data_IF_319823172684
#
_entry.id   IF_319823172684
#
_cell.length_a   1.000
_cell.length_b   1.000
_cell.length_c   1.000
_cell.angle_alpha   90.00
_cell.angle_beta   90.00
_cell.angle_gamma   90.00
#
_symmetry.space_group_name_H-M   'P 1'
#
loop_
_entity.id
_entity.type
_entity.pdbx_description
1 polymer ?
#
# COMPACT_ATOMS: atom_id res chain seq x y z
N UNK A 1 17.33 27.70 -0.54
CA UNK A 1 15.96 26.93 -0.16
C UNK A 1 15.83 26.50 -2.01
N UNK A 2 16.09 25.03 -1.84
CA UNK A 2 15.34 24.25 -3.08
C UNK A 2 14.49 23.22 -2.56
N UNK A 3 13.46 24.31 -3.25
CA UNK A 3 11.61 22.99 -2.77
C UNK A 3 12.08 22.24 -4.28
N UNK A 4 12.55 21.31 -4.03
CA UNK A 4 12.73 19.64 -4.63
C UNK A 4 11.16 19.66 -5.69
N UNK A 5 11.52 20.05 -6.81
CA UNK A 5 10.23 19.49 -7.49
C UNK A 5 9.87 18.01 -6.67
N UNK A 6 8.07 17.91 -6.39
CA UNK A 6 7.94 16.25 -6.06
C UNK A 6 8.40 15.70 -7.37
N UNK A 7 8.57 14.82 -7.37
CA UNK A 7 9.09 13.88 -8.30
C UNK A 7 7.86 13.18 -8.31
N UNK A 8 7.18 13.54 -9.63
CA UNK A 8 5.66 13.00 -10.20
C UNK A 8 6.07 11.88 -11.55
N UNK A 9 7.58 11.39 -11.58
CA UNK A 9 7.35 10.37 -12.85
C UNK A 9 8.47 9.58 -12.33
N UNK A 10 8.45 7.80 -12.38
CA UNK A 10 9.65 6.91 -12.01
C UNK A 10 10.73 7.38 -12.35
N UNK A 11 11.40 7.07 -12.59
CA UNK A 11 13.00 6.87 -13.15
C UNK A 11 13.92 6.01 -13.17
N UNK A 12 14.91 6.15 -14.18
CA UNK A 12 15.24 4.94 -14.45
C UNK A 12 15.69 4.16 -13.53
N UNK A 13 16.02 3.22 -13.71
CA UNK A 13 15.97 1.72 -12.26
C UNK A 13 17.98 1.93 -11.76
N UNK A 14 18.51 2.24 -13.25
CA UNK A 14 19.55 2.86 -12.54
C UNK A 14 20.33 4.32 -12.13
N UNK A 15 19.23 5.17 -11.64
CA UNK A 15 19.15 6.20 -11.27
C UNK A 15 18.93 6.50 -9.60
N UNK A 16 18.18 5.01 -9.33
CA UNK A 16 17.65 4.92 -7.86
C UNK A 16 18.78 5.26 -6.96
N UNK A 17 18.36 5.33 -5.88
CA UNK A 17 19.38 5.20 -4.83
C UNK A 17 19.55 3.56 -4.48
N UNK A 18 20.84 3.64 -4.20
CA UNK A 18 21.83 1.98 -4.00
C UNK A 18 20.96 0.99 -3.09
N UNK A 19 20.24 2.02 -1.63
CA UNK A 19 20.06 1.35 -0.56
C UNK A 19 20.86 0.63 0.10
N UNK A 20 20.19 -0.22 -0.04
CA UNK A 20 21.06 -1.10 1.48
C UNK A 20 20.98 -2.53 1.31
N UNK A 21 21.81 -3.64 2.06
CA UNK A 21 21.89 -4.99 1.88
C UNK A 21 20.63 -5.42 3.12
N UNK A 22 20.65 -4.67 3.97
CA UNK A 22 19.91 -5.08 5.18
C UNK A 22 19.12 -3.46 5.81
N UNK A 23 18.02 -3.98 6.21
CA UNK A 23 17.48 -3.06 7.24
C UNK A 23 18.10 -2.39 8.65
N UNK A 24 18.65 -1.71 8.48
CA UNK A 24 18.97 -1.13 9.82
C UNK A 24 18.42 -0.32 11.09
N UNK A 25 17.00 -0.54 10.72
CA UNK A 25 16.34 -0.50 12.28
C UNK A 25 15.74 -1.88 12.60
N UNK A 26 15.29 -1.76 13.87
CA UNK A 26 14.54 -3.07 14.66
C UNK A 26 13.05 -2.12 14.47
N UNK A 27 12.21 -3.56 14.92
CA UNK A 27 10.91 -3.33 14.56
C UNK A 27 10.71 -3.60 16.04
N UNK A 28 8.77 -3.96 16.84
CA UNK A 28 8.23 -4.34 17.38
C UNK A 28 8.42 -5.84 16.91
N UNK A 29 8.21 -6.70 18.03
CA UNK A 29 8.04 -8.33 17.98
C UNK A 29 6.44 -8.13 17.34
N UNK A 30 5.52 -7.33 18.03
CA UNK A 30 4.28 -7.64 18.03
C UNK A 30 3.08 -6.34 17.20
N UNK A 31 2.62 -6.45 16.69
CA UNK A 31 1.54 -5.68 16.14
C UNK A 31 0.95 -5.09 17.54
N UNK A 32 0.77 -3.62 17.45
CA UNK A 32 0.03 -3.34 18.63
C UNK A 32 -1.20 -3.45 19.19
N UNK A 33 -2.03 -3.43 17.87
CA UNK A 33 -3.70 -3.57 18.02
C UNK A 33 -3.82 -4.97 18.23
N UNK A 34 -3.21 -6.13 17.08
CA UNK A 34 -3.19 -7.05 16.70
C UNK A 34 -2.77 -8.03 17.76
N UNK A 35 -2.12 -8.07 18.66
CA UNK A 35 -1.40 -8.30 19.26
C UNK A 35 -0.15 -9.66 18.63
N UNK A 36 -0.80 -9.76 17.05
CA UNK A 36 0.34 -10.75 16.47
C UNK A 36 1.43 -9.99 15.83
N UNK A 37 2.40 -11.44 15.48
CA UNK A 37 3.74 -10.98 15.01
C UNK A 37 3.73 -10.08 14.04
N UNK A 38 4.34 -8.75 14.00
CA UNK A 38 4.60 -7.80 13.19
C UNK A 38 5.13 -8.39 12.17
N UNK A 39 6.55 -8.85 12.18
CA UNK A 39 7.04 -9.47 10.73
C UNK A 39 6.84 -10.27 10.59
N UNK A 40 5.88 -10.48 9.21
CA UNK A 40 4.98 -11.48 8.78
C UNK A 40 5.65 -12.00 7.24
N UNK A 41 7.30 -12.18 7.09
CA UNK A 41 7.84 -12.80 5.88
C UNK A 41 7.43 -14.47 5.43
N UNK A 42 6.59 -14.91 6.29
CA UNK A 42 5.99 -15.67 6.04
C UNK A 42 4.82 -15.91 6.85
N UNK A 43 3.69 -16.02 5.89
CA UNK A 43 2.33 -16.00 6.68
C UNK A 43 2.00 -17.47 7.47
N UNK A 44 1.26 -17.33 8.56
CA UNK A 44 0.72 -18.53 8.92
C UNK A 44 0.02 -19.83 8.39
N UNK A 45 -0.37 -21.02 8.64
CA UNK A 45 -1.00 -21.69 7.64
C UNK A 45 -1.97 -21.23 7.71
N UNK A 46 -2.67 -21.32 6.46
CA UNK A 46 -4.03 -21.07 6.23
C UNK A 46 -3.55 -19.31 5.73
N UNK A 47 -3.34 -18.83 6.20
CA UNK A 47 -3.66 -17.51 5.85
C UNK A 47 -2.58 -16.56 4.48
N UNK A 48 -3.74 -15.76 3.92
CA UNK A 48 -2.83 -15.08 2.75
C UNK A 48 -2.48 -14.13 3.21
N UNK A 49 -1.74 -13.48 1.90
CA UNK A 49 -1.24 -11.75 2.13
C UNK A 49 -1.86 -11.14 0.96
N UNK A 50 -2.23 -9.98 1.21
CA UNK A 50 -2.43 -8.75 0.19
C UNK A 50 -1.23 -7.74 0.47
N UNK A 51 -0.88 -6.68 -1.01
CA UNK A 51 0.12 -5.59 -0.87
C UNK A 51 -0.50 -4.58 -1.36
N UNK A 52 -1.04 -3.71 -0.41
CA UNK A 52 -1.71 -2.61 -1.25
C UNK A 52 -0.77 -1.23 -0.97
N UNK A 53 -0.67 -0.23 -2.30
CA UNK A 53 -0.42 0.81 -1.96
C UNK A 53 -1.64 1.94 -2.58
N UNK A 54 -1.82 2.75 -1.80
CA UNK A 54 -3.09 3.57 -1.50
C UNK A 54 -2.69 4.86 -1.17
N UNK A 55 -1.69 5.75 -1.13
CA UNK A 55 -1.52 7.10 -0.65
C UNK A 55 -0.73 6.54 0.78
N UNK A 56 -1.38 8.03 1.88
CA UNK A 56 -0.23 7.65 3.06
C UNK A 56 -0.30 6.34 3.61
N UNK A 57 0.18 5.53 3.91
CA UNK A 57 0.27 4.02 4.65
C UNK A 57 -0.59 4.14 5.91
N UNK A 58 -0.56 5.11 6.84
CA UNK A 58 -0.97 5.72 8.08
C UNK A 58 -2.72 5.24 8.32
N UNK A 59 -2.80 5.98 7.52
CA UNK A 59 -4.69 5.54 7.70
C UNK A 59 -4.72 4.61 6.86
N UNK A 60 -4.01 4.51 5.63
CA UNK A 60 -4.73 2.47 5.09
C UNK A 60 -4.26 1.49 5.62
N UNK A 61 -2.95 1.37 6.42
CA UNK A 61 -3.22 0.35 7.80
C UNK A 61 -4.34 0.36 8.88
N UNK A 62 -4.82 1.58 9.56
CA UNK A 62 -5.31 1.98 9.82
C UNK A 62 -7.01 1.17 9.54
N UNK A 63 -7.41 1.37 8.54
CA UNK A 63 -8.54 0.90 8.14
C UNK A 63 -8.53 -0.88 7.65
N UNK A 64 -7.51 -1.47 7.14
CA UNK A 64 -6.75 -3.05 7.64
C UNK A 64 -7.26 -3.30 8.68
N UNK A 65 -6.43 -2.73 9.80
CA UNK A 65 -6.24 -3.88 10.81
C UNK A 65 -7.73 -3.90 11.30
N UNK A 66 -8.67 -3.20 11.03
CA UNK A 66 -10.19 -2.86 11.85
C UNK A 66 -10.68 -3.90 11.20
N UNK A 67 -10.70 -4.55 9.91
CA UNK A 67 -11.11 -5.51 9.05
C UNK A 67 -11.40 -6.82 9.69
N UNK A 68 -12.90 -7.36 10.12
CA UNK A 68 -12.77 -9.00 10.81
C UNK A 68 -12.15 -9.65 9.38
N UNK A 69 -11.55 -10.90 10.20
CA UNK A 69 -10.31 -11.76 9.19
C UNK A 69 -9.12 -11.02 8.45
N UNK A 70 -8.85 -10.06 9.08
CA UNK A 70 -7.44 -9.35 9.06
C UNK A 70 -6.65 -9.80 10.51
N UNK A 71 -5.49 -10.73 10.12
CA UNK A 71 -4.44 -10.99 11.34
C UNK A 71 -3.27 -10.67 11.89
N UNK A 72 -2.60 -9.61 10.60
CA UNK A 72 -1.97 -8.64 10.80
C UNK A 72 -1.56 -7.82 9.73
N UNK A 73 -1.20 -6.49 10.41
CA UNK A 73 -1.03 -5.82 8.86
C UNK A 73 0.77 -4.82 9.32
N UNK A 74 1.50 -4.29 8.53
CA UNK A 74 2.28 -3.44 8.56
C UNK A 74 2.97 -2.96 6.86
N UNK A 75 3.50 -1.43 7.11
CA UNK A 75 3.43 -0.15 6.42
C UNK A 75 4.84 -0.51 6.03
N UNK A 76 5.41 -0.33 4.93
CA UNK A 76 6.49 -0.40 4.60
C UNK A 76 6.15 0.27 2.57
N UNK A 77 7.13 -0.28 2.15
CA UNK A 77 7.71 0.20 0.88
C UNK A 77 7.94 -0.83 -0.33
N UNK A 78 7.18 -0.45 -1.55
CA UNK A 78 7.02 -1.84 -2.48
C UNK A 78 7.01 -1.20 -3.50
N UNK A 79 7.02 -2.02 -4.87
CA UNK A 79 7.15 -1.04 -6.40
C UNK A 79 8.13 -0.50 -7.16
N UNK A 80 9.28 -0.40 -6.25
CA UNK A 80 10.53 0.42 -6.58
C UNK A 80 11.52 -0.85 -6.98
N UNK A 81 12.37 -0.03 -6.71
CA UNK A 81 14.13 -1.18 -7.30
C UNK A 81 15.40 -0.65 -6.02
N UNK A 82 15.12 0.37 -5.07
CA UNK A 82 16.07 0.16 -4.12
C UNK A 82 16.05 -0.32 -2.63
N UNK A 83 16.76 -1.49 -2.48
CA UNK A 83 16.87 -2.60 -1.89
C UNK A 83 16.78 -1.43 -0.12
N UNK A 84 15.84 -2.05 0.31
CA UNK A 84 15.91 -1.30 2.20
C UNK A 84 16.10 -0.19 2.29
N UNK A 85 15.15 0.63 1.52
CA UNK A 85 14.71 2.26 1.67
C UNK A 85 14.74 2.56 2.91
N UNK A 86 15.25 3.88 3.77
CA UNK A 86 14.22 4.67 4.60
C UNK A 86 13.42 5.44 3.96
N UNK A 87 12.44 5.70 4.84
CA UNK A 87 11.32 6.88 4.71
C UNK A 87 11.61 8.14 3.85
N UNK A 88 13.24 8.67 4.76
CA UNK A 88 13.60 9.64 3.71
C UNK A 88 13.93 9.38 2.70
N UNK A 89 14.58 8.34 2.21
CA UNK A 89 14.64 8.23 0.60
C UNK A 89 13.56 7.89 -0.03
N UNK A 90 12.73 6.86 0.45
CA UNK A 90 11.12 7.33 -0.58
C UNK A 90 10.57 8.36 -0.42
N UNK A 91 10.70 9.50 0.79
CA UNK A 91 10.21 10.67 0.05
C UNK A 91 10.76 11.65 -0.48
N UNK A 92 12.36 11.44 -1.10
CA UNK A 92 12.67 12.02 -1.92
C UNK A 92 12.67 11.54 -3.32
N UNK A 93 11.73 10.22 -3.72
CA UNK A 93 11.36 10.25 -4.38
C UNK A 93 12.53 9.46 -6.03
N UNK A 94 13.40 9.16 -5.21
CA UNK A 94 14.51 8.28 -6.04
C UNK A 94 14.99 7.02 -5.75
N UNK A 95 13.89 6.31 -5.25
CA UNK A 95 13.39 4.79 -5.08
C UNK A 95 12.72 4.09 -5.86
N UNK A 96 11.71 5.01 -6.95
CA UNK A 96 10.14 4.48 -7.21
C UNK A 96 9.81 3.34 -6.76
N UNK A 97 10.09 3.33 -4.66
CA UNK A 97 8.43 2.48 -4.37
C UNK A 97 7.20 3.82 -4.08
N UNK A 98 6.21 2.79 -3.69
CA UNK A 98 5.04 3.43 -2.84
C UNK A 98 5.37 2.99 -1.77
N UNK A 99 4.40 3.87 -1.20
CA UNK A 99 3.79 3.62 0.88
C UNK A 99 2.93 2.30 0.30
N UNK A 100 3.13 0.98 1.02
CA UNK A 100 2.34 -0.05 0.89
C UNK A 100 1.90 -0.68 2.13
N UNK A 101 0.69 -1.19 2.24
CA UNK A 101 0.34 -1.84 3.04
C UNK A 101 0.21 -3.30 2.71
N UNK A 102 0.84 -3.97 4.38
CA UNK A 102 1.19 -5.21 3.90
C UNK A 102 -0.11 -6.13 4.73
N UNK A 103 -0.62 -7.11 4.24
CA UNK A 103 -1.95 -7.37 5.17
C UNK A 103 -2.08 -9.04 4.92
N UNK A 104 -1.92 -9.53 6.11
CA UNK A 104 -2.25 -10.75 6.16
C UNK A 104 -3.84 -10.84 6.75
N UNK A 105 -4.32 -11.89 6.19
CA UNK A 105 -5.82 -12.14 6.49
C UNK A 105 -5.87 -13.88 6.61
N UNK A 106 -7.14 -14.15 7.31
CA UNK A 106 -7.94 -15.13 7.08
C UNK A 106 -8.88 -15.70 6.06
N UNK A 107 -8.41 -15.68 4.48
CA UNK A 107 -9.79 -16.07 3.36
C UNK A 107 -10.63 -16.72 3.48
N UNK A 108 -11.03 -17.33 4.79
CA UNK A 108 -11.66 -18.08 5.32
C UNK A 108 -13.18 -17.52 5.96
N UNK A 109 -12.94 -16.21 6.82
CA UNK A 109 -13.25 -14.75 7.44
C UNK A 109 -13.36 -13.48 6.24
N UNK A 110 -12.08 -13.12 5.74
CA UNK A 110 -12.26 -12.19 4.43
C UNK A 110 -12.05 -12.44 3.04
N UNK A 111 -12.40 -12.58 1.91
CA UNK A 111 -11.64 -12.83 0.74
C UNK A 111 -11.00 -11.75 0.00
N UNK A 112 -10.17 -11.94 -0.82
CA UNK A 112 -9.23 -11.33 -1.38
C UNK A 112 -9.63 -10.05 -2.29
N UNK A 113 -11.00 -10.43 -2.66
CA UNK A 113 -12.18 -9.79 -2.96
C UNK A 113 -12.48 -8.62 -2.35
N UNK A 114 -12.68 -8.79 -1.55
CA UNK A 114 -13.87 -8.23 -0.57
C UNK A 114 -12.46 -6.80 -0.01
N UNK A 115 -11.44 -7.37 0.30
CA UNK A 115 -9.79 -6.19 0.50
C UNK A 115 -9.63 -5.31 -0.87
N UNK A 116 -9.84 -6.25 -1.77
CA UNK A 116 -9.80 -5.34 -3.51
C UNK A 116 -10.74 -4.43 -3.45
N UNK A 117 -11.90 -4.45 -3.18
CA UNK A 117 -13.18 -3.48 -3.04
C UNK A 117 -13.13 -2.59 -1.92
N UNK A 118 -12.67 -2.67 -0.91
CA UNK A 118 -12.03 -2.06 0.25
C UNK A 118 -11.17 -1.00 -0.11
N UNK A 119 -10.41 -1.83 -0.72
CA UNK A 119 -8.91 -0.69 -1.51
C UNK A 119 -9.83 0.47 -2.46
N UNK A 120 -10.46 -0.20 -3.22
CA UNK A 120 -11.34 1.24 -3.95
C UNK A 120 -12.06 1.94 -3.39
N UNK A 121 -12.85 2.03 -2.18
CA UNK A 121 -13.67 2.55 -1.85
C UNK A 121 -12.78 3.66 -0.61
N UNK A 122 -11.67 3.28 -0.13
CA UNK A 122 -10.88 3.65 0.83
C UNK A 122 -9.67 4.92 0.28
N UNK A 123 -9.55 5.05 -0.98
CA UNK A 123 -8.46 5.77 -1.43
C UNK A 123 -9.18 6.33 -2.85
N UNK A 124 -8.74 7.40 -3.18
CA UNK A 124 -9.12 7.90 -5.29
C UNK A 124 -7.83 7.18 -5.96
N UNK A 125 -8.16 5.93 -6.90
CA UNK A 125 -7.34 5.42 -7.78
C UNK A 125 -7.12 6.39 -9.03
N UNK A 126 -7.79 7.12 -9.41
CA UNK A 126 -7.37 7.77 -10.34
C UNK A 126 -6.38 8.71 -10.35
N UNK A 127 -5.49 9.26 -9.41
CA UNK A 127 -5.03 10.42 -9.18
C UNK A 127 -3.32 10.14 -9.40
N UNK A 128 -3.45 9.26 -10.25
CA UNK A 128 -1.47 8.35 -10.19
C UNK A 128 -0.70 8.95 -9.80
N UNK A 129 0.33 9.74 -9.74
CA UNK A 129 1.43 9.92 -8.97
C UNK A 129 0.94 11.13 -7.55
N UNK A 130 0.26 10.81 -6.90
CA UNK A 130 -0.71 12.03 -6.33
C UNK A 130 -1.72 10.29 -5.55
N UNK A 131 -1.88 11.26 -4.05
CA UNK A 131 -3.51 11.13 -3.37
C UNK A 131 -3.33 11.87 -2.12
N UNK A 132 -4.94 12.87 -2.83
CA UNK A 132 -5.47 13.75 -2.15
C UNK A 132 -4.21 15.07 -2.11
N UNK A 133 -3.73 15.61 -0.99
CA UNK A 133 -2.43 16.43 -1.01
C UNK A 133 -1.24 15.55 -0.89
N UNK A 134 -1.21 14.73 -0.91
CA UNK A 134 0.32 14.13 -1.21
C UNK A 134 0.62 13.46 -2.31
N UNK A 135 1.42 14.54 -2.61
CA UNK A 135 2.21 14.27 -4.03
C UNK A 135 3.18 13.79 -4.24
N UNK A 136 3.55 12.52 -4.95
CA UNK A 136 4.62 12.08 -5.68
C UNK A 136 4.27 10.63 -5.89
N UNK A 137 5.66 10.06 -6.48
CA UNK A 137 5.39 8.61 -7.11
C UNK A 137 4.98 7.36 -6.40
N UNK A 138 5.87 8.37 -4.68
CA UNK A 138 5.43 7.10 -3.43
C UNK A 138 3.38 7.17 -2.85
N UNK A 139 3.14 7.82 -3.30
CA UNK A 139 1.48 7.95 -3.35
C UNK A 139 0.63 7.30 -3.80
N UNK A 140 1.44 6.67 -4.92
CA UNK A 140 0.61 5.99 -6.15
C UNK A 140 -0.34 4.84 -5.72
N UNK A 141 -1.76 5.04 -6.28
CA UNK A 141 -2.57 3.47 -6.19
C UNK A 141 -1.41 2.21 -6.68
N UNK A 142 -1.89 0.88 -6.50
CA UNK A 142 -1.15 0.48 -6.48
C UNK A 142 -1.62 -1.12 -5.69
N UNK A 143 -1.57 -2.50 -6.36
CA UNK A 143 -1.91 -3.99 -6.05
C UNK A 143 -0.80 -4.47 -6.65
N UNK A 144 -0.23 -5.50 -5.47
CA UNK A 144 0.71 -6.13 -5.38
C UNK A 144 0.27 -7.77 -5.37
N UNK A 145 -0.20 -8.21 -6.34
CA UNK A 145 -0.83 -9.61 -5.96
C UNK A 145 0.34 -11.08 -5.72
N UNK A 146 0.48 -12.22 -4.86
CA UNK A 146 1.04 -12.96 -4.61
C UNK A 146 0.71 -14.51 -5.21
N UNK A 147 -0.40 -14.41 -5.84
CA UNK A 147 -0.72 -15.50 -6.88
C UNK A 147 -1.48 -15.44 -8.28
N UNK A 148 -1.55 -16.07 -8.84
CA UNK A 148 -1.97 -15.83 -10.11
C UNK A 148 -4.04 -15.50 -10.13
N UNK A 149 -4.50 -16.62 -8.80
CA UNK A 149 -5.84 -15.66 -8.52
C UNK A 149 -6.45 -14.62 -8.01
N UNK A 150 -5.25 -14.24 -7.13
CA UNK A 150 -5.61 -12.93 -6.99
C UNK A 150 -5.32 -11.96 -7.93
N UNK A 151 -4.07 -12.05 -9.01
CA UNK A 151 -4.24 -11.26 -10.32
C UNK A 151 -5.50 -11.15 -11.15
N UNK A 152 -5.95 -12.10 -11.40
CA UNK A 152 -7.32 -12.46 -11.76
C UNK A 152 -8.12 -11.71 -11.36
N UNK A 153 -8.54 -11.75 -9.82
CA UNK A 153 -9.24 -10.69 -9.15
C UNK A 153 -8.95 -9.73 -9.08
N UNK A 154 -7.95 -8.88 -9.11
CA UNK A 154 -7.45 -7.72 -9.02
C UNK A 154 -7.94 -6.80 -9.91
N UNK A 155 -7.49 -7.03 -11.59
CA UNK A 155 -8.27 -7.27 -12.70
C UNK A 155 -9.39 -6.70 -13.08
N UNK A 156 -10.30 -8.00 -13.03
CA UNK A 156 -11.71 -7.70 -12.57
C UNK A 156 -12.09 -7.00 -12.15
N UNK A 157 -11.92 -6.74 -10.91
CA UNK A 157 -12.99 -5.79 -9.79
C UNK A 157 -12.06 -4.73 -10.06
N UNK A 158 -11.03 -4.04 -10.86
CA UNK A 158 -10.44 -2.57 -11.60
C UNK A 158 -11.24 -2.36 -12.60
N UNK A 159 -11.79 -3.57 -13.42
CA UNK A 159 -12.31 -3.24 -14.57
C UNK A 159 -14.05 -2.85 -14.23
N UNK A 160 -14.26 -3.74 -13.74
CA UNK A 160 -15.83 -2.91 -12.61
C UNK A 160 -15.75 -1.90 -11.84
N UNK A 161 -15.17 -1.55 -11.34
CA UNK A 161 -14.64 -0.35 -10.27
C UNK A 161 -14.46 1.08 -11.63
N UNK A 162 -13.32 1.05 -12.74
CA UNK A 162 -13.34 1.66 -13.61
C UNK A 162 -14.37 2.04 -14.55
N UNK A 163 -15.59 1.49 -14.72
CA UNK A 163 -16.46 1.24 -15.64
C UNK A 163 -17.55 2.21 -14.60
N UNK A 164 -17.68 2.15 -13.12
CA UNK A 164 -18.58 2.87 -12.28
C UNK A 164 -18.18 4.21 -12.01
N UNK A 165 -16.56 4.37 -12.33
CA UNK A 165 -15.59 5.47 -12.01
C UNK A 165 -16.03 6.62 -13.81
N UNK A 166 -16.15 5.30 -14.78
CA UNK A 166 -16.56 6.44 -15.81
C UNK A 166 -17.55 6.69 -15.79
N UNK A 167 -18.67 6.40 -15.27
CA UNK A 167 -20.02 6.40 -15.33
C UNK A 167 -20.67 7.80 -14.91
N UNK A 168 -19.51 7.68 -14.01
CA UNK A 168 -19.70 8.86 -12.94
C UNK A 168 -18.99 10.17 -13.91
N UNK A 169 -17.83 10.01 -14.90
CA UNK A 169 -17.29 11.27 -15.45
C UNK A 169 -16.10 10.97 -14.70
N UNK A 170 -15.54 10.44 -13.46
CA UNK A 170 -14.23 10.24 -12.72
C UNK A 170 -13.71 9.79 -13.66
N UNK A 171 -11.94 9.86 -13.36
CA UNK A 171 -10.83 9.83 -14.03
C UNK A 171 -10.73 8.56 -14.94
N UNK A 172 -9.64 7.80 -15.12
CA UNK A 172 -9.07 6.32 -15.64
C UNK A 172 -8.33 5.95 -14.43
N UNK A 173 -8.65 4.76 -13.71
CA UNK A 173 -7.87 3.91 -12.71
C UNK A 173 -6.60 3.96 -13.38
N UNK A 174 -5.74 4.79 -12.18
CA UNK A 174 -3.80 4.54 -12.42
C UNK A 174 -3.45 3.26 -11.43
N UNK A 175 -4.00 2.77 -10.92
CA UNK A 175 -3.64 1.44 -10.27
C UNK A 175 -2.58 0.56 -11.29
N UNK A 176 -1.38 0.71 -10.49
CA UNK A 176 -0.12 -0.29 -10.85
C UNK A 176 -0.60 -1.62 -10.51
N UNK A 177 -0.77 -2.67 -11.30
CA UNK A 177 -1.17 -3.85 -10.70
C UNK A 177 0.37 -5.21 -11.06
N UNK A 178 0.88 -5.53 -10.25
CA UNK A 178 1.99 -6.00 -10.80
C UNK A 178 2.36 -7.15 -9.24
N UNK A 179 3.32 -8.57 -9.99
CA UNK A 179 3.28 -9.41 -9.30
C UNK A 179 4.20 -9.10 -7.73
N UNK A 180 4.02 -9.92 -6.51
CA UNK A 180 4.74 -9.05 -5.22
C UNK A 180 5.95 -9.67 -5.74
N UNK A 181 6.57 -10.86 -6.39
CA UNK A 181 7.87 -11.77 -6.79
C UNK A 181 8.71 -10.54 -7.16
N UNK A 182 8.11 -9.48 -8.21
CA UNK A 182 8.84 -8.58 -8.99
C UNK A 182 9.06 -7.02 -7.82
N UNK A 183 8.17 -6.85 -6.76
CA UNK A 183 7.74 -5.71 -6.27
C UNK A 183 8.57 -6.44 -4.73
N UNK A 184 9.50 -6.27 -4.33
CA UNK A 184 9.57 -6.89 -3.17
C UNK A 184 9.35 -5.77 -1.92
N UNK A 185 8.48 -6.37 -1.06
CA UNK A 185 8.30 -5.50 0.16
C UNK A 185 9.39 -5.19 1.47
N UNK A 186 9.64 -4.27 1.45
CA UNK A 186 10.53 -3.64 2.62
C UNK A 186 9.97 -2.97 3.80
N UNK A 187 9.71 -3.07 5.06
CA UNK A 187 9.10 -2.83 6.29
C UNK A 187 9.87 -1.44 6.60
N UNK A 188 9.17 -0.91 6.70
CA UNK A 188 9.18 0.93 6.86
C UNK A 188 9.90 1.04 8.64
N UNK A 189 10.27 2.09 8.64
CA UNK A 189 10.84 2.24 10.53
C UNK A 189 8.97 1.83 11.70
N UNK A 190 9.79 1.30 12.30
CA UNK A 190 8.97 1.10 13.45
C UNK A 190 8.18 2.18 13.88
N UNK A 191 8.78 3.45 13.91
CA UNK A 191 8.12 4.91 14.05
C UNK A 191 6.35 4.84 13.21
N UNK A 192 6.66 4.13 11.84
CA UNK A 192 5.63 4.28 11.41
C UNK A 192 4.52 3.02 11.18
N UNK A 193 4.88 1.98 12.37
CA UNK A 193 4.32 1.18 12.08
C UNK A 193 3.00 0.79 13.06
N UNK A 194 2.09 0.99 12.95
CA UNK A 194 0.66 1.27 13.52
C UNK A 194 0.27 2.73 13.86
N UNK A 195 0.94 3.73 12.99
CA UNK A 195 1.50 5.06 13.53
C UNK A 195 0.35 5.36 14.00
N UNK A 196 -1.15 5.18 13.99
CA UNK A 196 -2.33 5.81 14.46
C UNK A 196 -2.65 5.37 15.44
N UNK A 197 -2.73 4.24 15.76
CA UNK A 197 -2.61 3.50 17.42
C UNK A 197 -1.57 4.60 17.92
N UNK A 198 -0.30 4.60 18.09
CA UNK A 198 0.73 4.95 18.48
C UNK A 198 0.02 6.75 18.93
N UNK A 199 -0.42 7.43 17.74
CA UNK A 199 -1.18 8.84 17.89
C UNK A 199 -2.67 8.95 17.25
N UNK A 200 -3.30 8.89 18.30
CA UNK A 200 -4.88 8.76 17.35
C UNK A 200 -5.02 10.10 16.84
N UNK A 201 -4.47 10.97 17.36
CA UNK A 201 -5.00 12.54 16.63
C UNK A 201 -3.77 12.59 15.48
N UNK A 202 -3.25 11.23 15.02
CA UNK A 202 -2.48 12.00 13.59
C UNK A 202 -3.12 12.42 12.36
N UNK A 203 -2.26 12.39 11.54
CA UNK A 203 -2.80 12.95 10.53
C UNK A 203 -3.51 11.45 9.41
N UNK A 204 -4.62 11.62 9.27
CA UNK A 204 -5.20 10.70 8.37
C UNK A 204 -5.86 11.20 6.72
N UNK A 205 -4.67 10.29 5.93
CA UNK A 205 -5.02 11.28 4.49
C UNK A 205 -6.27 10.29 4.18
N UNK A 206 -7.19 10.41 4.08
CA UNK A 206 -8.49 10.13 3.09
C UNK A 206 -9.40 10.72 2.52
N UNK A 207 -8.45 10.87 1.21
CA UNK A 207 -8.83 11.43 -0.06
C UNK A 207 -9.41 10.27 -0.87
N UNK A 208 -11.27 9.84 -1.28
CA UNK A 208 -11.47 8.81 -1.54
C UNK A 208 -12.43 9.45 -2.64
N UNK A 209 -12.63 8.90 -3.35
CA UNK A 209 -13.85 8.95 -4.86
C UNK A 209 -15.39 9.49 -4.24
N UNK A 210 -15.71 8.78 -2.89
CA UNK A 210 -16.97 8.87 -2.31
C UNK A 210 -17.47 7.71 -3.40
N UNK A 211 -17.55 7.16 -4.06
CA UNK A 211 -17.86 6.15 -4.86
C UNK A 211 -17.97 4.58 -4.27
N UNK A 212 -18.84 4.15 -4.03
CA UNK A 212 -19.00 2.41 -3.22
C UNK A 212 -18.73 1.49 -4.29
N UNK A 213 -18.37 0.30 -4.22
CA UNK A 213 -18.30 -0.75 -4.93
C UNK A 213 -19.64 -0.83 -5.75
N UNK A 214 -19.63 -1.32 -6.88
CA UNK A 214 -20.89 -1.72 -7.35
C UNK A 214 -21.62 -2.77 -7.02
N UNK A 215 -22.44 -3.00 -6.73
CA UNK A 215 -23.27 -4.30 -6.46
C UNK A 215 -23.26 -5.79 -6.98
#
# INVERSE_FOLDING_TARGET
MLFGRKQTALIEPEQTLPGRSERPWHLAEKHLVLGTPLVTDTAPAGHEVAIFGLGCFWGAEEIYWQLPGVWSTSVGYAGGTTPNPSYEEVCSGRTNHTEAVRVVFDPTVVSYADLVKRFFEVHDPTQGMRQGNDVGTQYRSAIYFTTPEQEQVARELTDVYGAELARRGLGAITTEIRPAAETPYYYAEDVHQQYLHKNPYGYRCHANTGVPFPA
#
